data_IF_224579917953
#
_entry.id   IF_224579917953
#
_cell.length_a   1.000
_cell.length_b   1.000
_cell.length_c   1.000
_cell.angle_alpha   90.00
_cell.angle_beta   90.00
_cell.angle_gamma   90.00
#
_symmetry.space_group_name_H-M   'P 1'
#
loop_
_entity.id
_entity.type
_entity.pdbx_description
1 polymer ?
#
# COMPACT_ATOMS: atom_id res chain seq x y z
N UNK A 1 13.67 -6.40 -2.09
CA UNK A 1 13.11 -5.40 -1.74
C UNK A 1 11.51 -5.03 -1.86
N UNK A 2 10.96 -4.89 -0.49
CA UNK A 2 9.41 -4.34 -0.79
C UNK A 2 9.01 -3.11 -0.92
N UNK A 3 8.33 -2.36 -1.53
CA UNK A 3 7.85 -1.22 -1.73
C UNK A 3 6.64 -1.53 -2.44
N UNK A 4 5.80 -0.25 -1.84
CA UNK A 4 3.89 -0.08 -1.59
C UNK A 4 3.81 1.48 -2.13
N UNK A 5 2.60 1.81 -2.59
CA UNK A 5 2.48 3.54 -2.42
C UNK A 5 1.84 3.07 -0.91
N UNK A 6 2.55 4.02 0.32
CA UNK A 6 2.33 4.37 1.42
C UNK A 6 1.72 5.98 1.90
N UNK A 7 0.31 6.02 2.29
CA UNK A 7 -0.66 6.97 2.57
C UNK A 7 0.39 7.12 4.15
N UNK A 8 -0.06 8.52 4.36
CA UNK A 8 0.17 9.20 5.94
C UNK A 8 -0.95 9.13 6.71
N UNK A 9 -1.45 7.93 6.74
CA UNK A 9 -2.62 7.33 7.89
C UNK A 9 -1.81 6.34 8.81
N UNK A 10 -2.68 5.94 10.29
CA UNK A 10 -2.58 5.50 10.72
C UNK A 10 -2.23 3.92 10.71
N UNK A 11 -3.61 3.45 9.60
CA UNK A 11 -3.60 2.18 9.79
C UNK A 11 -4.45 1.76 8.10
N UNK A 12 -4.40 0.76 7.61
CA UNK A 12 -4.58 0.05 6.14
C UNK A 12 -6.28 0.56 6.03
N UNK A 13 -6.40 0.71 4.50
CA UNK A 13 -7.51 0.83 4.65
C UNK A 13 -8.12 -0.01 3.53
N UNK A 14 -9.17 -1.51 3.89
CA UNK A 14 -9.19 -2.22 2.87
C UNK A 14 -10.44 -1.97 2.04
N UNK A 15 -10.48 -2.17 0.75
CA UNK A 15 -11.20 -1.50 -0.01
C UNK A 15 -12.15 -1.99 -0.59
N UNK A 16 -11.44 -3.12 -1.12
CA UNK A 16 -12.13 -4.66 -1.70
C UNK A 16 -11.96 -5.56 -1.24
N UNK A 17 -12.28 -6.95 -1.08
CA UNK A 17 -11.53 -8.31 -0.87
C UNK A 17 -12.13 -9.18 -1.62
N UNK A 18 -11.85 -10.21 -1.77
CA UNK A 18 -12.54 -11.50 -2.85
C UNK A 18 -13.23 -12.37 -1.75
N UNK A 19 -14.08 -12.82 -2.39
CA UNK A 19 -15.52 -13.45 -1.13
C UNK A 19 -16.07 -14.51 -1.91
N UNK A 20 -15.85 -15.88 -1.95
CA UNK A 20 -16.74 -16.52 -3.00
C UNK A 20 -16.16 -16.46 -4.57
N UNK A 21 -14.88 -16.05 -4.52
CA UNK A 21 -13.80 -16.02 -5.68
C UNK A 21 -14.91 -14.70 -6.76
N UNK A 22 -15.60 -14.03 -6.36
CA UNK A 22 -16.03 -12.39 -6.71
C UNK A 22 -15.17 -11.65 -6.07
N UNK A 23 -15.04 -10.50 -6.36
CA UNK A 23 -14.95 -8.94 -5.66
C UNK A 23 -16.09 -8.19 -4.97
N UNK A 24 -15.84 -8.13 -3.72
CA UNK A 24 -16.96 -7.33 -2.99
C UNK A 24 -16.00 -5.74 -2.51
N UNK A 25 -16.83 -4.93 -3.04
CA UNK A 25 -16.68 -3.47 -2.66
C UNK A 25 -16.97 -2.98 -1.25
N UNK A 26 -16.13 -3.04 -0.38
CA UNK A 26 -16.47 -2.59 0.94
C UNK A 26 -16.62 -0.98 1.31
N UNK A 27 -15.72 -0.05 0.36
CA UNK A 27 -15.71 1.17 -0.14
C UNK A 27 -16.33 1.52 -1.54
N UNK A 28 -16.47 2.66 -1.80
CA UNK A 28 -16.41 3.43 -3.13
C UNK A 28 -15.18 2.89 -3.79
N UNK A 29 -15.25 2.40 -5.09
CA UNK A 29 -14.22 1.63 -5.84
C UNK A 29 -12.89 3.03 -6.51
N UNK A 30 -11.38 2.90 -5.92
CA UNK A 30 -10.87 3.43 -6.43
C UNK A 30 -9.77 2.78 -7.49
N UNK A 31 -9.70 3.19 -8.53
CA UNK A 31 -8.70 2.46 -9.55
C UNK A 31 -7.55 3.53 -9.80
N UNK A 32 -6.28 2.61 -10.33
CA UNK A 32 -4.96 3.48 -10.57
C UNK A 32 -4.78 3.23 -12.43
N UNK A 33 -4.01 3.96 -12.93
CA UNK A 33 -3.57 3.71 -14.47
C UNK A 33 -2.58 3.09 -14.50
N UNK A 34 -2.36 2.16 -15.64
CA UNK A 34 -1.35 1.55 -15.67
C UNK A 34 -0.79 1.35 -17.34
N UNK A 35 0.03 0.87 -17.58
CA UNK A 35 0.58 0.92 -19.17
C UNK A 35 -0.13 -0.27 -20.01
N UNK A 36 -0.65 -1.14 -19.41
CA UNK A 36 -1.01 -2.69 -19.54
C UNK A 36 -2.88 -2.62 -19.57
N UNK A 37 -3.09 -2.36 -19.11
CA UNK A 37 -4.78 -2.09 -18.24
C UNK A 37 -5.75 -1.10 -19.15
N UNK A 38 -4.71 0.27 -19.25
CA UNK A 38 -4.70 1.43 -19.39
C UNK A 38 -5.14 2.36 -18.12
N UNK A 39 -6.17 3.62 -18.60
CA UNK A 39 -6.64 4.65 -17.42
C UNK A 39 -7.60 3.82 -16.76
N UNK A 40 -7.56 4.37 -15.07
CA UNK A 40 -8.65 3.49 -14.50
C UNK A 40 -8.77 1.90 -14.30
N UNK A 41 -8.65 1.37 -15.06
CA UNK A 41 -8.30 0.29 -14.94
C UNK A 41 -8.06 -0.96 -13.36
N UNK A 42 -7.18 -0.17 -12.87
CA UNK A 42 -6.61 -1.30 -11.87
C UNK A 42 -7.23 -0.82 -10.60
N UNK A 43 -7.98 -1.66 -10.22
CA UNK A 43 -8.85 -1.94 -8.39
C UNK A 43 -7.75 -1.64 -7.56
N UNK A 44 -7.75 -0.84 -6.82
CA UNK A 44 -6.99 -0.54 -5.53
C UNK A 44 -7.73 -1.53 -4.37
N UNK A 45 -7.19 -2.40 -3.92
CA UNK A 45 -7.65 -3.45 -2.95
C UNK A 45 -7.77 -3.14 -1.34
N UNK A 46 -6.39 -2.04 -1.16
CA UNK A 46 -6.34 -1.57 -0.11
C UNK A 46 -5.24 -0.11 -0.38
N UNK A 47 -5.57 0.88 0.42
CA UNK A 47 -4.99 2.30 0.74
C UNK A 47 -3.57 1.76 1.76
N UNK A 48 -2.46 1.29 1.87
CA UNK A 48 -1.43 1.21 3.19
C UNK A 48 -1.07 2.25 4.03
N UNK A 49 -1.55 2.37 5.40
CA UNK A 49 -1.05 3.27 6.49
C UNK A 49 0.34 2.65 6.99
N UNK A 50 0.36 2.94 8.13
CA UNK A 50 1.46 3.19 9.15
C UNK A 50 1.34 1.61 9.80
N UNK A 51 0.85 1.00 10.03
CA UNK A 51 -0.10 -0.33 10.66
C UNK A 51 0.91 -1.50 9.77
N UNK A 52 1.28 -1.21 8.33
CA UNK A 52 1.95 -2.33 7.37
C UNK A 52 3.13 -2.78 7.88
N UNK A 53 3.71 -2.02 8.68
CA UNK A 53 5.13 -2.42 9.60
C UNK A 53 4.73 -3.90 10.96
N UNK A 54 3.38 -3.93 11.12
CA UNK A 54 3.07 -4.97 12.04
C UNK A 54 2.35 -6.13 10.89
N UNK A 55 2.27 -5.60 10.17
CA UNK A 55 1.69 -6.85 9.13
C UNK A 55 2.75 -7.39 8.30
N UNK A 56 3.52 -6.67 8.19
CA UNK A 56 4.94 -7.41 7.55
C UNK A 56 5.54 -8.52 8.40
N UNK A 57 5.75 -8.05 10.06
CA UNK A 57 5.95 -8.59 10.76
C UNK A 57 5.31 -10.09 11.10
N UNK A 58 3.88 -9.60 10.98
CA UNK A 58 3.01 -10.72 11.57
C UNK A 58 2.78 -11.51 9.64
N UNK A 59 3.24 -11.27 8.90
CA UNK A 59 3.65 -11.93 8.01
C UNK A 59 4.78 -12.55 7.75
N UNK A 60 5.84 -12.66 8.69
CA UNK A 60 7.28 -13.79 8.97
C UNK A 60 8.46 -12.57 8.55
N UNK A 61 8.06 -11.76 8.43
CA UNK A 61 9.38 -10.69 7.91
C UNK A 61 10.16 -10.42 9.43
N UNK A 62 11.39 -10.76 9.76
CA UNK A 62 12.47 -10.33 10.85
C UNK A 62 12.43 -9.14 11.51
N UNK A 63 12.11 -7.97 10.57
CA UNK A 63 12.19 -6.57 10.93
C UNK A 63 11.88 -6.31 9.58
N UNK A 64 11.02 -5.01 10.18
CA UNK A 64 10.27 -4.10 9.69
C UNK A 64 10.41 -2.39 10.14
N UNK A 65 10.60 -1.56 9.17
CA UNK A 65 9.88 -0.09 9.56
C UNK A 65 10.24 0.44 8.38
N UNK A 66 9.49 2.07 8.89
CA UNK A 66 9.49 3.03 7.77
C UNK A 66 10.53 3.58 7.96
N UNK A 67 10.74 4.59 6.47
CA UNK A 67 12.30 5.37 6.05
C UNK A 67 11.25 6.44 5.57
N UNK A 68 12.21 7.39 6.59
CA UNK A 68 11.14 9.09 6.39
C UNK A 68 12.46 9.94 5.68
N UNK A 69 13.52 9.37 5.10
CA UNK A 69 14.51 10.19 4.94
C UNK A 69 14.54 11.00 3.67
N UNK A 70 13.63 10.19 2.59
CA UNK A 70 13.41 10.95 1.34
C UNK A 70 12.32 11.64 1.36
N UNK A 71 11.33 12.10 2.40
CA UNK A 71 10.16 12.87 2.53
C UNK A 71 10.06 13.77 1.81
N UNK A 72 11.38 14.90 2.22
CA UNK A 72 11.49 15.80 1.55
C UNK A 72 12.21 16.27 0.41
N UNK A 73 12.57 14.72 -0.03
CA UNK A 73 12.95 14.85 -1.42
C UNK A 73 12.36 14.91 -2.69
N UNK A 74 12.60 15.55 -3.89
CA UNK A 74 11.91 15.45 -5.07
C UNK A 74 10.75 16.70 -4.97
N UNK A 75 11.04 17.66 -4.67
CA UNK A 75 10.13 18.95 -4.89
C UNK A 75 8.88 18.67 -3.53
N UNK A 76 8.98 18.12 -2.43
CA UNK A 76 8.24 17.51 -1.75
C UNK A 76 7.32 16.05 -2.25
N UNK A 77 7.44 15.87 -3.19
CA UNK A 77 6.73 14.31 -3.88
C UNK A 77 7.14 13.38 -3.38
N UNK A 78 8.43 13.15 -2.48
CA UNK A 78 9.32 12.07 -1.87
C UNK A 78 8.28 11.34 -0.76
N UNK A 79 8.02 9.97 -0.52
CA UNK A 79 7.25 9.39 0.67
C UNK A 79 8.20 8.14 1.14
N UNK A 80 7.85 8.11 2.08
CA UNK A 80 7.91 7.08 3.32
C UNK A 80 8.11 5.94 2.28
N UNK A 81 9.61 5.41 2.63
CA UNK A 81 9.47 3.70 2.07
C UNK A 81 9.45 2.74 3.09
N UNK A 82 8.89 1.73 3.24
CA UNK A 82 9.18 0.29 3.79
C UNK A 82 10.50 -0.45 3.88
N UNK A 83 11.11 -0.12 4.80
CA UNK A 83 12.58 -1.19 4.71
C UNK A 83 12.02 -2.48 5.51
N UNK A 84 11.97 -3.84 4.76
CA UNK A 84 12.02 -5.06 5.89
C UNK A 84 13.01 -6.37 5.03
N UNK A 85 13.25 -6.93 5.82
CA UNK A 85 13.90 -8.33 5.98
C UNK A 85 12.82 -9.63 5.89
N UNK A 86 13.28 -10.50 5.26
CA UNK A 86 12.42 -11.61 5.33
C UNK A 86 13.42 -12.69 6.37
#
# INVERSE_FOLDING_TARGET
>A
MFTVPLFDQPATVERARIEGGKIVHLLEPEYHDDHLSGLGKVLCFRNYGHDIVERLKTAGFSSARLDFSFTRSYMGYGRPIVIARK
#
